data_IF_058391319824
#
_entry.id   IF_058391319824
#
_cell.length_a   1.000
_cell.length_b   1.000
_cell.length_c   1.000
_cell.angle_alpha   90.00
_cell.angle_beta   90.00
_cell.angle_gamma   90.00
#
_symmetry.space_group_name_H-M   'P 1'
#
loop_
_entity.id
_entity.type
_entity.pdbx_description
1 polymer ?
#
# COMPACT_ATOMS: atom_id res chain seq x y z
N UNK A 1 1.38 12.40 -22.91
CA UNK A 1 2.10 11.77 -21.31
C UNK A 1 3.09 11.13 -22.28
N UNK A 2 2.60 10.07 -22.89
CA UNK A 2 3.63 8.85 -23.04
C UNK A 2 4.09 9.03 -24.81
N UNK A 3 3.04 9.71 -25.54
CA UNK A 3 3.21 9.56 -27.48
C UNK A 3 4.08 8.33 -27.57
N UNK A 4 2.94 7.45 -27.40
CA UNK A 4 2.94 6.07 -28.21
C UNK A 4 1.79 6.12 -28.76
N UNK A 5 2.20 4.75 -29.17
CA UNK A 5 1.37 4.66 -30.63
C UNK A 5 -0.06 3.92 -29.83
N UNK A 6 -1.49 3.67 -30.30
CA UNK A 6 -2.45 3.21 -29.41
C UNK A 6 -2.11 1.85 -28.92
N UNK A 7 -1.55 0.89 -29.84
CA UNK A 7 -1.18 -0.38 -29.45
C UNK A 7 -0.68 -0.67 -28.49
N UNK A 8 0.21 0.01 -28.06
CA UNK A 8 1.33 0.41 -26.96
C UNK A 8 1.06 0.70 -25.66
N UNK A 9 -0.62 0.65 -25.52
CA UNK A 9 -1.19 1.34 -23.90
C UNK A 9 -1.31 0.22 -23.31
N UNK A 10 -0.98 -1.11 -23.69
CA UNK A 10 -1.21 -2.58 -23.60
C UNK A 10 0.19 -2.94 -23.19
N UNK A 11 1.32 -2.47 -23.40
CA UNK A 11 3.03 -2.82 -23.48
C UNK A 11 3.26 -2.07 -22.65
N UNK A 12 3.12 -2.40 -21.31
CA UNK A 12 3.29 -1.45 -20.33
C UNK A 12 5.04 -1.16 -20.22
N UNK A 13 5.89 -1.78 -20.91
CA UNK A 13 7.79 -1.39 -21.02
C UNK A 13 7.46 -0.41 -22.05
N UNK A 14 6.48 -0.56 -23.05
CA UNK A 14 7.11 0.20 -24.17
C UNK A 14 6.31 1.70 -24.00
N UNK A 15 5.16 1.88 -23.31
CA UNK A 15 4.51 2.82 -22.69
C UNK A 15 5.23 4.04 -22.15
N UNK A 16 6.14 2.96 -21.20
CA UNK A 16 7.39 4.08 -19.86
C UNK A 16 8.39 4.16 -21.06
N UNK A 17 8.94 3.39 -21.45
CA UNK A 17 10.19 3.71 -22.46
C UNK A 17 9.82 4.83 -23.09
N UNK A 18 8.18 5.30 -23.71
CA UNK A 18 7.84 6.15 -24.85
C UNK A 18 7.95 8.01 -23.74
N UNK A 19 6.78 7.51 -22.05
CA UNK A 19 7.15 8.56 -21.22
C UNK A 19 8.09 8.94 -20.60
N UNK A 20 9.37 8.09 -20.73
CA UNK A 20 10.73 8.80 -20.51
C UNK A 20 11.09 9.16 -21.20
N UNK A 21 11.23 8.64 -22.40
CA UNK A 21 11.99 9.26 -23.70
C UNK A 21 11.37 10.67 -23.67
N UNK A 22 10.16 10.80 -23.80
CA UNK A 22 9.72 12.47 -23.95
C UNK A 22 9.90 12.98 -22.87
N UNK A 23 9.89 12.65 -21.52
CA UNK A 23 10.38 13.76 -20.25
C UNK A 23 11.98 14.03 -20.40
N UNK A 24 12.87 12.76 -20.49
CA UNK A 24 14.47 13.45 -20.95
C UNK A 24 14.43 14.29 -21.93
N UNK A 25 14.24 14.28 -23.39
CA UNK A 25 13.99 15.25 -24.41
C UNK A 25 13.25 16.29 -24.12
N UNK A 26 12.73 16.52 -23.28
CA UNK A 26 12.64 18.02 -23.18
C UNK A 26 13.43 18.69 -22.07
N UNK A 27 14.46 17.67 -21.43
CA UNK A 27 15.38 18.24 -20.70
C UNK A 27 16.79 17.81 -21.13
N UNK A 28 16.70 17.68 -22.84
CA UNK A 28 18.07 17.67 -23.50
C UNK A 28 18.92 15.98 -23.23
N UNK A 29 18.14 15.50 -22.44
CA UNK A 29 19.42 14.42 -22.04
C UNK A 29 19.05 12.97 -22.80
N UNK A 30 20.33 12.65 -23.11
CA UNK A 30 19.94 11.60 -24.26
C UNK A 30 20.03 10.11 -23.73
N UNK A 31 18.86 9.05 -23.86
CA UNK A 31 18.33 8.17 -23.63
C UNK A 31 19.18 6.96 -23.33
N UNK A 32 19.38 5.58 -22.80
CA UNK A 32 20.50 4.65 -23.10
C UNK A 32 20.55 3.76 -24.53
N UNK A 33 21.01 3.06 -24.96
CA UNK A 33 20.57 2.31 -25.81
C UNK A 33 20.12 0.85 -25.39
N UNK A 34 19.54 1.02 -25.59
CA UNK A 34 18.52 -1.04 -25.71
C UNK A 34 19.54 -1.59 -25.67
N UNK A 35 20.28 -2.16 -24.23
CA UNK A 35 20.75 -3.84 -24.48
C UNK A 35 20.04 -4.89 -24.10
N UNK A 36 20.55 -5.88 -25.01
CA UNK A 36 19.79 -7.57 -23.97
C UNK A 36 20.14 -7.81 -22.57
N UNK A 37 19.77 -7.57 -21.75
CA UNK A 37 19.79 -8.60 -20.34
C UNK A 37 19.21 -9.92 -20.51
N UNK A 38 20.15 -10.18 -19.35
CA UNK A 38 19.40 -11.88 -19.45
C UNK A 38 18.60 -11.64 -18.11
N UNK A 39 17.42 -12.44 -17.72
CA UNK A 39 17.10 -12.35 -16.87
C UNK A 39 17.41 -13.09 -15.37
N UNK A 40 17.79 -12.36 -14.52
CA UNK A 40 18.51 -12.82 -13.18
C UNK A 40 17.55 -13.61 -12.86
N UNK A 41 18.19 -13.90 -11.30
CA UNK A 41 17.28 -14.83 -10.53
C UNK A 41 15.74 -14.34 -9.87
N UNK A 42 14.98 -14.90 -9.65
CA UNK A 42 14.02 -14.25 -9.00
C UNK A 42 14.29 -13.51 -7.68
N UNK A 43 13.77 -11.97 -7.58
CA UNK A 43 14.10 -11.54 -6.42
C UNK A 43 12.65 -11.28 -5.53
N UNK A 44 12.94 -11.34 -4.11
CA UNK A 44 11.64 -11.44 -3.51
C UNK A 44 10.30 -10.02 -3.78
N UNK A 45 9.39 -10.67 -3.82
CA UNK A 45 8.64 -9.58 -3.74
C UNK A 45 7.72 -9.04 -2.43
N UNK A 46 6.13 -8.75 -2.17
CA UNK A 46 6.09 -8.16 -1.26
C UNK A 46 5.46 -9.25 0.10
N UNK A 47 5.86 -8.49 0.92
CA UNK A 47 5.85 -8.99 2.37
C UNK A 47 4.09 -9.26 2.92
N UNK A 48 3.96 -10.19 2.97
CA UNK A 48 2.40 -10.97 3.68
C UNK A 48 2.71 -11.36 5.13
N UNK A 49 2.09 -10.87 5.82
CA UNK A 49 2.49 -11.41 7.46
C UNK A 49 1.69 -12.67 7.62
N UNK A 50 1.30 -13.98 8.20
CA UNK A 50 0.46 -14.70 8.24
C UNK A 50 -0.91 -14.10 9.15
N UNK A 51 -1.83 -14.32 8.79
CA UNK A 51 -3.23 -13.46 9.67
C UNK A 51 -2.84 -14.72 11.20
N UNK A 52 -3.16 -14.12 11.77
CA UNK A 52 -4.25 -14.27 12.92
C UNK A 52 -5.40 -15.02 12.72
N UNK A 53 -5.29 -16.29 12.70
CA UNK A 53 -6.70 -17.24 11.95
C UNK A 53 -8.25 -16.78 13.36
N UNK A 54 -9.07 -17.09 12.47
CA UNK A 54 -10.67 -16.75 13.20
C UNK A 54 -11.42 -15.16 12.84
N UNK A 55 -12.15 -15.40 13.30
CA UNK A 55 -13.07 -14.19 14.05
C UNK A 55 -12.48 -12.90 15.10
N UNK A 56 -12.25 -11.84 14.90
CA UNK A 56 -11.73 -10.95 15.49
C UNK A 56 -13.17 -9.58 15.41
N UNK A 57 -13.04 -8.85 16.52
CA UNK A 57 -13.90 -7.68 16.78
C UNK A 57 -13.25 -6.70 16.43
N UNK A 58 -14.20 -5.48 15.74
CA UNK A 58 -13.60 -4.22 15.54
C UNK A 58 -11.80 -3.82 15.05
N UNK A 59 -12.28 -4.53 13.77
CA UNK A 59 -10.63 -4.46 13.19
C UNK A 59 -10.50 -2.78 12.14
N UNK A 60 -9.84 -2.12 12.46
CA UNK A 60 -9.28 -1.15 11.72
C UNK A 60 -8.24 -1.73 10.26
N UNK A 61 -8.50 -0.76 9.12
CA UNK A 61 -7.50 -1.38 7.92
C UNK A 61 -6.50 0.64 8.08
N UNK A 62 -5.16 0.40 8.06
CA UNK A 62 -4.03 1.33 7.13
C UNK A 62 -4.14 1.38 6.17
N UNK A 63 -4.09 1.92 5.15
CA UNK A 63 -3.16 1.89 4.23
C UNK A 63 -2.29 3.05 3.49
N UNK A 64 -1.21 2.36 2.57
CA UNK A 64 -0.17 3.00 2.06
C UNK A 64 -0.59 3.74 1.13
N UNK A 65 -0.47 5.41 0.54
CA UNK A 65 -0.68 5.70 -0.28
C UNK A 65 0.16 5.74 -1.53
N UNK A 66 0.21 4.76 -2.43
CA UNK A 66 0.93 4.20 -3.73
C UNK A 66 2.04 3.96 -3.51
N UNK A 67 2.05 2.89 -2.38
CA UNK A 67 3.44 2.73 -2.11
C UNK A 67 4.66 2.46 -2.39
N UNK A 68 4.52 1.42 -3.96
CA UNK A 68 5.81 1.45 -4.58
C UNK A 68 6.52 2.79 -5.40
N UNK A 69 5.30 3.71 -5.84
CA UNK A 69 5.86 5.15 -6.50
C UNK A 69 6.33 5.71 -5.14
N UNK A 70 5.91 6.16 -4.20
CA UNK A 70 6.42 7.09 -2.79
C UNK A 70 8.04 6.41 -2.33
N UNK A 71 7.64 4.99 -2.27
CA UNK A 71 9.24 4.40 -1.71
C UNK A 71 10.29 4.83 -3.63
N UNK A 72 9.88 4.63 -4.49
CA UNK A 72 10.50 5.11 -5.66
C UNK A 72 11.61 6.63 -5.35
N UNK A 73 10.21 7.62 -4.84
CA UNK A 73 10.73 8.84 -4.49
C UNK A 73 10.86 9.12 -3.10
N UNK A 74 11.21 8.42 -1.96
CA UNK A 74 11.92 8.35 -0.76
C UNK A 74 12.80 7.58 -0.76
N UNK A 75 13.70 7.09 -1.64
CA UNK A 75 15.02 6.28 -2.06
C UNK A 75 15.50 6.95 -3.40
N UNK A 76 14.79 7.93 -3.75
CA UNK A 76 15.33 8.27 -4.85
C UNK A 76 15.97 7.18 -5.68
N UNK A 77 15.22 6.39 -6.49
CA UNK A 77 15.66 4.91 -6.81
C UNK A 77 15.28 5.59 -8.30
N UNK A 78 16.64 5.65 -9.23
CA UNK A 78 16.02 6.35 -10.22
C UNK A 78 17.85 5.37 -11.03
N UNK A 79 18.09 4.68 -12.45
CA UNK A 79 19.03 4.02 -13.48
C UNK A 79 20.30 5.11 -13.22
N UNK A 80 20.39 6.41 -13.06
CA UNK A 80 21.43 7.66 -12.89
C UNK A 80 21.89 7.71 -11.39
N UNK A 81 20.94 7.33 -10.61
CA UNK A 81 21.14 7.93 -8.88
C UNK A 81 21.69 6.65 -8.06
N UNK A 82 21.71 5.81 -8.66
CA UNK A 82 22.27 3.89 -8.57
C UNK A 82 23.65 4.73 -7.97
N UNK A 83 24.38 4.22 -7.62
CA UNK A 83 25.70 3.96 -7.08
C UNK A 83 26.83 2.96 -6.86
N UNK A 84 26.19 1.77 -6.57
CA UNK A 84 26.51 0.36 -6.45
C UNK A 84 25.40 -0.18 -4.88
N UNK A 85 26.29 -0.98 -4.82
CA UNK A 85 25.83 -1.68 -3.53
C UNK A 85 26.43 -1.40 -2.38
N UNK A 86 26.05 -1.09 -1.15
CA UNK A 86 26.52 -1.28 0.01
C UNK A 86 27.65 -2.36 0.63
N UNK A 87 28.68 -2.30 1.04
CA UNK A 87 29.49 -3.56 1.87
C UNK A 87 28.90 -4.51 2.83
N UNK A 88 28.09 -3.97 3.49
CA UNK A 88 27.63 -4.97 4.63
C UNK A 88 25.98 -5.75 4.02
N UNK A 89 25.67 -6.60 4.28
CA UNK A 89 24.61 -7.63 4.29
C UNK A 89 23.70 -6.93 4.94
N UNK A 90 22.45 -6.02 4.77
CA UNK A 90 21.90 -5.10 5.78
C UNK A 90 20.24 -5.67 5.71
N UNK A 91 19.72 -5.71 4.81
CA UNK A 91 18.65 -7.00 4.88
C UNK A 91 17.20 -6.10 5.68
N UNK A 92 16.10 -6.63 5.64
CA UNK A 92 15.35 -6.06 5.97
C UNK A 92 14.97 -6.38 7.94
N UNK A 93 15.23 -7.62 8.13
CA UNK A 93 14.75 -7.50 9.36
C UNK A 93 16.44 -6.62 10.72
N UNK A 94 17.73 -6.54 9.79
CA UNK A 94 18.55 -5.69 10.50
C UNK A 94 18.45 -4.30 10.42
N UNK A 95 17.83 -3.85 9.50
CA UNK A 95 16.69 -2.06 9.58
C UNK A 95 15.97 -2.69 10.54
N UNK A 96 15.19 -3.43 10.70
CA UNK A 96 13.95 -2.91 11.67
C UNK A 96 14.21 -3.20 13.68
N UNK A 97 15.25 -3.86 13.17
CA UNK A 97 15.90 -4.04 14.95
C UNK A 97 17.06 -3.05 14.51
N UNK A 98 17.29 -1.99 14.40
CA UNK A 98 18.27 -1.29 14.39
C UNK A 98 19.68 -1.58 14.65
N UNK A 99 20.08 -2.72 13.71
CA UNK A 99 21.02 -3.27 13.96
C UNK A 99 22.61 -2.30 13.63
N UNK A 100 21.80 -1.69 12.74
CA UNK A 100 23.52 -1.22 12.02
C UNK A 100 23.44 0.63 12.26
N UNK A 101 24.64 0.80 11.94
CA UNK A 101 24.82 2.88 12.63
C UNK A 101 24.89 3.01 10.76
N UNK A 102 23.61 3.84 11.08
CA UNK A 102 23.62 4.46 9.58
C UNK A 102 23.94 5.96 9.42
N UNK A 103 24.79 6.28 10.43
CA UNK A 103 25.19 7.88 10.57
C UNK A 103 26.06 8.08 9.56
N UNK A 104 27.02 7.24 8.83
CA UNK A 104 28.01 7.14 7.69
C UNK A 104 27.17 7.38 6.08
N UNK A 105 25.60 6.82 6.14
CA UNK A 105 25.25 7.16 4.99
C UNK A 105 24.90 8.79 5.29
N UNK A 106 24.80 9.06 6.03
CA UNK A 106 24.62 10.75 6.83
C UNK A 106 25.70 11.67 6.19
N UNK A 107 26.87 11.37 6.29
CA UNK A 107 28.39 11.37 6.42
C UNK A 107 28.57 11.70 4.69
N UNK A 108 28.46 10.21 4.11
CA UNK A 108 28.55 10.25 2.57
C UNK A 108 27.39 10.98 1.76
N UNK A 109 26.36 11.30 1.91
CA UNK A 109 25.15 11.94 1.63
C UNK A 109 24.72 11.07 0.38
N UNK A 110 24.46 9.71 1.18
CA UNK A 110 23.92 9.16 0.17
C UNK A 110 22.74 7.97 0.88
N UNK A 111 21.99 7.41 0.25
CA UNK A 111 20.60 6.53 0.73
C UNK A 111 20.66 5.40 0.96
N UNK A 112 20.40 4.19 1.35
CA UNK A 112 20.79 2.77 0.84
C UNK A 112 19.03 2.24 1.11
N UNK A 113 19.09 1.44 0.58
CA UNK A 113 17.96 0.45 0.35
C UNK A 113 18.32 -0.69 1.34
N UNK A 114 17.29 -1.82 1.99
CA UNK A 114 17.20 -2.93 2.86
C UNK A 114 18.29 -3.77 1.61
N UNK A 115 18.47 -3.78 0.46
CA UNK A 115 18.61 -4.77 -0.48
C UNK A 115 20.49 -4.39 -0.56
N UNK A 116 20.94 -3.33 -0.17
CA UNK A 116 22.45 -2.54 -0.12
C UNK A 116 22.33 -2.46 -1.06
N UNK A 117 21.41 -1.23 -2.18
CA UNK A 117 21.66 -0.45 -2.72
C UNK A 117 21.57 0.84 -2.54
N UNK A 118 22.83 1.63 -3.02
CA UNK A 118 23.18 3.06 -2.42
C UNK A 118 22.27 3.81 -3.69
N UNK A 119 22.02 5.26 -3.47
CA UNK A 119 21.18 6.03 -4.43
C UNK A 119 21.96 7.37 -4.08
N UNK A 120 22.23 8.19 -4.95
CA UNK A 120 22.16 9.66 -4.35
C UNK A 120 21.32 10.64 -3.81
N UNK A 121 22.00 11.49 -3.38
CA UNK A 121 21.01 12.60 -2.23
C UNK A 121 21.01 14.09 -2.93
N UNK A 122 22.39 14.43 -2.96
CA UNK A 122 23.10 15.85 -4.31
C UNK A 122 21.98 16.37 -5.20
N UNK A 123 21.34 15.47 -6.14
CA UNK A 123 20.08 15.12 -7.45
C UNK A 123 18.98 14.40 -7.49
N UNK A 124 17.41 14.61 -7.28
CA UNK A 124 16.47 14.06 -7.69
C UNK A 124 16.66 13.57 -9.12
N UNK A 125 16.55 11.95 -8.68
CA UNK A 125 16.10 11.42 -9.97
C UNK A 125 15.35 11.70 -11.14
N UNK A 126 15.36 11.48 -12.38
CA UNK A 126 14.57 11.79 -13.65
C UNK A 126 12.84 10.73 -13.10
N UNK A 127 13.23 9.38 -12.94
CA UNK A 127 12.16 8.71 -12.49
C UNK A 127 11.22 8.98 -11.72
N UNK A 128 12.33 9.33 -9.95
CA UNK A 128 11.06 9.90 -9.17
C UNK A 128 10.66 11.16 -9.21
N UNK A 129 11.16 12.33 -9.94
CA UNK A 129 10.66 13.61 -10.28
C UNK A 129 9.34 13.02 -11.12
N UNK A 130 9.58 12.56 -12.46
CA UNK A 130 8.36 11.92 -13.41
C UNK A 130 7.60 11.27 -12.31
N UNK A 131 7.48 10.78 -11.50
CA UNK A 131 6.42 9.62 -10.75
C UNK A 131 6.10 10.92 -9.68
N UNK A 132 6.66 11.89 -9.39
CA UNK A 132 5.94 12.99 -8.49
C UNK A 132 5.05 13.92 -9.20
N UNK A 133 5.38 14.01 -10.23
CA UNK A 133 4.43 14.80 -10.96
C UNK A 133 2.88 13.72 -12.10
N UNK A 134 3.49 12.93 -11.79
CA UNK A 134 2.33 11.91 -12.25
C UNK A 134 1.33 11.44 -11.18
N UNK A 135 1.74 11.74 -9.71
CA UNK A 135 1.08 11.55 -8.60
C UNK A 135 0.36 12.55 -8.60
N UNK A 136 1.02 13.99 -8.94
CA UNK A 136 0.63 15.19 -8.52
C UNK A 136 -0.59 15.33 -9.26
N UNK A 137 -0.63 14.87 -10.54
CA UNK A 137 -1.87 14.83 -11.30
C UNK A 137 -3.07 13.80 -10.90
N UNK A 138 -2.91 12.94 -10.13
CA UNK A 138 -3.71 11.87 -10.24
C UNK A 138 -4.09 12.44 -8.69
N UNK A 139 -3.27 13.03 -7.85
CA UNK A 139 -4.76 13.77 -6.50
C UNK A 139 -5.17 14.77 -7.02
N UNK A 140 -4.65 15.62 -8.15
CA UNK A 140 -5.61 16.76 -8.72
C UNK A 140 -6.97 15.82 -9.02
N UNK A 141 -7.40 14.82 -9.86
CA UNK A 141 -8.22 14.32 -10.52
C UNK A 141 -8.70 13.25 -9.07
N UNK A 142 -8.42 12.63 -8.64
CA UNK A 142 -9.03 12.25 -7.30
C UNK A 142 -9.63 13.08 -6.83
N UNK A 143 -9.40 14.44 -6.40
CA UNK A 143 -10.17 16.12 -5.86
C UNK A 143 -10.90 16.21 -6.36
N UNK A 144 -11.23 16.17 -7.55
CA UNK A 144 -11.91 16.89 -8.51
C UNK A 144 -13.23 15.52 -8.90
N UNK A 145 -13.08 14.25 -8.70
CA UNK A 145 -13.51 13.25 -8.72
C UNK A 145 -14.54 13.29 -7.58
N UNK A 146 -14.23 13.44 -6.35
CA UNK A 146 -14.54 13.39 -5.05
C UNK A 146 -15.52 14.61 -5.02
N UNK A 147 -15.11 15.90 -5.61
CA UNK A 147 -15.95 17.14 -5.69
C UNK A 147 -16.99 16.91 -6.22
N UNK A 148 -16.86 16.53 -7.53
CA UNK A 148 -17.88 16.24 -8.33
C UNK A 148 -18.86 15.22 -7.49
N UNK A 149 -18.42 14.09 -7.06
CA UNK A 149 -19.21 13.05 -6.14
C UNK A 149 -20.16 13.19 -5.26
N UNK A 150 -19.68 14.75 -4.39
CA UNK A 150 -20.16 15.66 -3.59
C UNK A 150 -21.68 16.12 -3.57
N UNK A 151 -21.36 16.45 -4.97
CA UNK A 151 -22.95 16.62 -5.62
C UNK A 151 -23.96 16.23 -5.83
N UNK A 152 -23.90 15.13 -5.57
CA UNK A 152 -25.22 13.86 -5.35
C UNK A 152 -25.52 14.32 -6.69
N UNK A 153 -27.48 14.41 -6.45
CA UNK A 153 -28.02 14.13 -7.64
C UNK A 153 -27.51 14.99 -8.75
N UNK A 154 -26.97 16.12 -8.10
CA UNK A 154 -26.51 17.43 -9.02
C UNK A 154 -25.27 16.78 -10.21
N UNK A 155 -24.54 16.18 -9.65
CA UNK A 155 -23.17 15.72 -10.02
C UNK A 155 -23.51 15.04 -11.62
N UNK A 156 -22.21 15.34 -12.70
CA UNK A 156 -22.12 15.45 -14.01
C UNK A 156 -21.48 14.00 -14.43
N UNK A 157 -22.50 12.86 -14.25
CA UNK A 157 -21.94 11.75 -14.85
C UNK A 157 -20.77 11.37 -15.55
N UNK A 158 -20.62 12.63 -17.12
CA UNK A 158 -19.79 12.29 -17.59
C UNK A 158 -18.71 12.47 -17.13
N UNK A 159 -18.34 14.08 -16.36
CA UNK A 159 -17.23 14.43 -15.52
C UNK A 159 -16.84 13.48 -14.32
N UNK A 160 -17.80 13.01 -14.28
CA UNK A 160 -17.18 11.82 -12.90
C UNK A 160 -16.68 10.25 -13.48
N UNK A 161 -17.02 10.00 -14.52
CA UNK A 161 -16.50 9.00 -15.30
C UNK A 161 -14.94 9.53 -15.80
N UNK A 162 -15.31 10.77 -16.30
CA UNK A 162 -13.84 11.07 -17.04
C UNK A 162 -13.17 11.14 -15.67
N UNK A 163 -13.19 12.07 -14.44
CA UNK A 163 -12.26 12.16 -13.37
C UNK A 163 -11.73 10.68 -13.20
N UNK A 164 -13.18 9.95 -12.71
CA UNK A 164 -12.38 8.65 -12.69
C UNK A 164 -11.21 7.72 -12.81
N UNK A 165 -11.58 7.37 -14.71
CA UNK A 165 -11.08 7.65 -15.56
C UNK A 165 -9.35 7.63 -15.86
N UNK A 166 -9.32 9.27 -15.65
CA UNK A 166 -7.97 9.62 -15.22
C UNK A 166 -7.26 9.29 -14.47
N UNK A 167 -7.52 9.70 -12.45
CA UNK A 167 -6.93 8.78 -11.62
C UNK A 167 -6.96 7.39 -11.45
N UNK A 168 -7.27 6.49 -12.34
CA UNK A 168 -7.54 5.03 -11.63
C UNK A 168 -6.39 4.80 -12.76
N UNK A 169 -6.13 5.37 -14.52
CA UNK A 169 -5.18 5.10 -15.34
C UNK A 169 -3.67 5.84 -14.41
N UNK A 170 -3.68 6.62 -14.15
CA UNK A 170 -2.36 6.95 -13.51
C UNK A 170 -2.62 6.08 -12.44
N UNK A 171 -3.34 5.84 -11.84
CA UNK A 171 -2.25 4.62 -10.52
C UNK A 171 -1.72 3.71 -11.12
N UNK A 172 -2.72 3.06 -12.45
CA UNK A 172 -2.53 1.63 -12.99
C UNK A 172 -1.23 1.98 -13.22
N UNK A 173 -0.87 3.00 -14.26
CA UNK A 173 0.48 3.49 -14.52
C UNK A 173 1.82 3.70 -13.31
N UNK A 174 1.23 4.52 -12.06
CA UNK A 174 2.69 4.48 -11.46
C UNK A 174 2.96 3.12 -11.06
N UNK A 175 1.68 2.16 -10.43
CA UNK A 175 1.97 1.14 -9.87
C UNK A 175 2.67 0.07 -10.95
N UNK A 176 2.58 0.35 -13.00
CA UNK A 176 3.14 -0.50 -13.49
C UNK A 176 4.67 -0.27 -13.86
N UNK A 177 5.08 0.85 -13.45
CA UNK A 177 6.89 1.24 -13.44
C UNK A 177 7.25 0.26 -12.39
N UNK A 178 6.68 0.31 -11.45
CA UNK A 178 7.86 -0.81 -10.82
C UNK A 178 7.48 -2.20 -11.64
N UNK A 179 6.65 -2.65 -12.24
CA UNK A 179 6.44 -4.00 -12.83
C UNK A 179 7.62 -3.80 -14.43
N UNK A 180 7.57 -2.51 -14.72
CA UNK A 180 8.32 -2.11 -15.82
C UNK A 180 9.79 -2.35 -15.55
N UNK A 181 10.54 -1.65 -14.62
CA UNK A 181 11.73 -2.17 -13.91
C UNK A 181 12.52 -3.31 -13.81
N UNK A 182 11.61 -4.06 -13.47
CA UNK A 182 11.79 -5.47 -13.06
C UNK A 182 11.56 -6.51 -14.48
N UNK A 183 11.56 -6.15 -15.90
CA UNK A 183 11.02 -6.76 -16.83
C UNK A 183 12.46 -6.63 -17.72
N UNK A 184 13.04 -7.83 -17.81
CA UNK A 184 14.48 -7.51 -18.79
C UNK A 184 14.42 -7.08 -20.04
N UNK A 185 13.29 -6.74 -20.82
CA UNK A 185 12.60 -6.14 -21.96
C UNK A 185 12.89 -4.74 -21.83
N UNK A 186 12.60 -4.39 -20.91
CA UNK A 186 12.38 -2.66 -20.69
C UNK A 186 14.13 -1.93 -20.42
N UNK A 187 14.25 -0.78 -20.95
CA UNK A 187 15.41 0.27 -21.22
C UNK A 187 16.08 0.43 -19.90
N UNK A 188 15.49 0.64 -19.18
CA UNK A 188 15.82 1.08 -17.65
C UNK A 188 15.76 0.08 -16.93
N UNK A 189 15.96 -1.64 -17.61
CA UNK A 189 16.07 -2.54 -16.24
C UNK A 189 17.32 -2.68 -15.47
N UNK A 190 16.88 -2.71 -14.12
CA UNK A 190 18.16 -2.99 -13.68
C UNK A 190 17.40 -3.98 -12.05
N UNK A 191 17.67 -4.95 -11.91
CA UNK A 191 17.55 -6.02 -10.63
C UNK A 191 17.31 -5.33 -9.49
N UNK A 192 18.48 -4.82 -9.14
CA UNK A 192 18.76 -3.90 -8.09
C UNK A 192 17.49 -2.87 -7.78
N UNK A 193 17.27 -2.32 -8.82
CA UNK A 193 16.22 -1.02 -8.59
C UNK A 193 14.89 -1.54 -8.08
N UNK A 194 14.45 -2.31 -8.98
CA UNK A 194 13.30 -3.01 -8.94
C UNK A 194 13.12 -4.06 -7.22
N UNK A 195 14.33 -4.85 -6.82
CA UNK A 195 14.25 -5.71 -5.95
C UNK A 195 14.80 -4.38 -4.71
N UNK A 196 15.33 -3.16 -4.72
CA UNK A 196 14.90 -2.59 -3.56
C UNK A 196 13.65 -1.97 -3.43
N UNK A 197 12.92 -1.71 -4.62
CA UNK A 197 11.52 -1.10 -4.03
C UNK A 197 10.56 -2.22 -3.52
N UNK A 198 10.67 -3.72 -3.45
CA UNK A 198 9.77 -4.70 -2.83
C UNK A 198 10.37 -4.80 -1.17
N UNK A 199 11.85 -5.04 -1.24
CA UNK A 199 12.18 -4.84 0.30
C UNK A 199 11.83 -3.36 0.81
N UNK A 200 12.19 -2.59 0.59
CA UNK A 200 11.35 -1.30 0.63
C UNK A 200 10.29 -1.06 1.23
N UNK A 201 9.45 -1.84 0.86
CA UNK A 201 7.92 -1.97 0.89
C UNK A 201 7.93 -2.84 2.37
N UNK A 202 8.43 -3.73 2.46
CA UNK A 202 8.60 -4.89 3.04
C UNK A 202 8.67 -4.14 4.34
N UNK A 203 9.97 -3.46 4.90
CA UNK A 203 10.98 -2.30 5.44
C UNK A 203 9.57 -2.04 5.86
N UNK A 204 8.74 -0.68 5.30
CA UNK A 204 7.95 -0.07 5.43
C UNK A 204 7.13 -0.36 6.57
N UNK A 205 6.13 -1.44 5.86
CA UNK A 205 5.04 -2.41 6.63
C UNK A 205 5.39 -2.73 8.43
N UNK A 206 6.63 -3.10 7.87
CA UNK A 206 7.11 -3.91 9.48
C UNK A 206 7.30 -2.99 10.39
N UNK A 207 8.17 -1.97 9.65
CA UNK A 207 7.82 -0.74 10.74
C UNK A 207 7.11 0.13 11.63
N UNK A 208 6.13 0.06 10.55
CA UNK A 208 4.88 0.57 11.19
C UNK A 208 3.86 -0.68 11.90
N UNK A 209 4.50 -1.45 11.80
CA UNK A 209 3.42 -2.89 12.54
C UNK A 209 4.38 -3.04 14.17
N UNK A 210 5.50 -2.57 14.18
CA UNK A 210 6.04 -2.10 15.45
C UNK A 210 5.83 -1.30 16.02
N UNK A 211 5.90 0.07 15.34
CA UNK A 211 5.54 1.56 16.15
C UNK A 211 4.16 1.18 16.71
N UNK A 212 3.24 0.56 15.97
CA UNK A 212 1.82 0.29 16.53
C UNK A 212 1.50 -0.64 17.43
N UNK A 213 2.30 -1.70 17.31
CA UNK A 213 1.78 -2.45 18.33
C UNK A 213 2.76 -2.12 19.73
N UNK A 214 3.85 -1.39 19.55
CA UNK A 214 4.30 -1.00 20.68
C UNK A 214 3.43 0.79 21.56
N UNK A 215 2.68 1.32 20.48
CA UNK A 215 1.94 2.40 20.70
C UNK A 215 0.73 1.30 21.98
N UNK A 216 0.40 0.37 21.03
CA UNK A 216 -1.14 0.27 21.57
C UNK A 216 -0.53 -1.27 22.88
N UNK A 217 0.66 -1.36 23.07
CA UNK A 217 0.76 -1.98 23.80
C UNK A 217 1.34 -1.51 25.38
N UNK A 218 1.62 -0.35 25.54
CA UNK A 218 1.79 0.54 26.60
C UNK A 218 0.46 1.22 26.77
N UNK A 219 -0.50 1.76 26.07
CA UNK A 219 -1.59 2.07 25.74
C UNK A 219 -2.77 1.92 26.45
N UNK A 220 -2.72 0.69 26.36
CA UNK A 220 -3.55 -0.96 26.82
C UNK A 220 -2.65 -1.62 28.01
N UNK A 221 -1.68 -1.35 28.70
CA UNK A 221 -0.70 -1.77 28.99
C UNK A 221 -0.82 -3.46 29.38
N UNK A 222 -0.45 -3.77 28.07
CA UNK A 222 0.22 -5.08 27.61
C UNK A 222 1.33 -5.33 27.59
N UNK A 223 1.97 -6.60 27.31
CA UNK A 223 3.45 -6.82 27.22
C UNK A 223 3.35 -7.91 25.96
N UNK A 224 4.06 -7.20 24.68
CA UNK A 224 4.02 -8.37 23.73
C UNK A 224 2.93 -9.04 23.04
N UNK A 225 1.56 -8.29 23.52
CA UNK A 225 0.74 -8.60 22.12
C UNK A 225 0.68 -7.88 21.03
N UNK A 226 0.50 -9.27 20.32
CA UNK A 226 0.26 -8.48 18.88
C UNK A 226 -1.21 -8.09 18.33
N UNK A 227 -0.92 -7.09 17.87
CA UNK A 227 -2.28 -6.53 17.31
C UNK A 227 -2.58 -6.14 16.02
N UNK A 228 -1.33 -6.91 15.42
CA UNK A 228 -1.73 -6.90 13.93
C UNK A 228 -2.14 -7.86 13.60
N UNK A 229 -3.79 -7.90 13.00
CA UNK A 229 -4.27 -9.00 12.63
C UNK A 229 -3.65 -9.65 11.69
N UNK A 230 -3.25 -8.49 10.31
CA UNK A 230 -3.18 -9.36 9.15
C UNK A 230 -2.23 -8.09 8.59
N UNK A 231 -1.12 -8.19 7.77
CA UNK A 231 -0.48 -7.38 6.46
C UNK A 231 -1.08 -7.99 5.23
N UNK A 232 -1.16 -7.09 4.07
CA UNK A 232 -1.79 -7.76 2.73
C UNK A 232 -1.00 -6.12 2.01
N UNK A 233 0.39 -6.39 2.06
CA UNK A 233 1.31 -6.02 0.41
C UNK A 233 1.57 -4.47 1.11
N UNK A 234 0.60 -3.48 1.05
CA UNK A 234 0.51 -2.03 1.27
C UNK A 234 -0.30 -1.92 3.02
N UNK A 235 -1.40 -2.56 2.99
CA UNK A 235 -2.47 -2.66 4.39
C UNK A 235 -1.84 -3.17 5.70
N UNK A 236 -2.25 -2.45 6.87
CA UNK A 236 -1.91 -2.82 7.82
C UNK A 236 -3.71 -3.14 8.75
N UNK A 237 -3.45 -4.37 9.56
CA UNK A 237 -5.17 -4.54 10.10
C UNK A 237 -4.92 -4.72 11.40
N UNK A 238 -5.57 -3.83 12.39
CA UNK A 238 -5.30 -3.98 14.10
C UNK A 238 -6.84 -4.27 14.27
N UNK A 239 -6.73 -4.91 15.84
CA UNK A 239 -7.31 -5.27 16.30
C UNK A 239 -7.44 -4.52 17.46
N UNK A 240 -8.55 -3.81 17.75
CA UNK A 240 -9.22 -2.61 18.55
C UNK A 240 -10.06 -3.45 19.44
N UNK A 241 -10.74 -4.38 19.41
CA UNK A 241 -11.59 -4.74 20.48
C UNK A 241 -11.25 -4.40 21.91
N UNK A 242 -9.67 -4.83 22.62
CA UNK A 242 -9.09 -4.60 23.55
C UNK A 242 -8.95 -3.33 24.31
N UNK A 243 -9.30 -2.22 22.98
CA UNK A 243 -9.36 -0.86 23.17
C UNK A 243 -10.84 -0.26 23.41
N UNK A 244 -11.96 -0.80 22.72
CA UNK A 244 -13.07 -0.83 22.69
C UNK A 244 -13.34 -1.09 23.98
N UNK A 245 -13.40 -2.64 24.84
CA UNK A 245 -13.46 -3.44 25.96
C UNK A 245 -13.08 -2.33 27.24
N UNK A 246 -11.65 -1.55 26.92
CA UNK A 246 -11.06 -0.98 27.86
C UNK A 246 -12.42 0.32 28.37
N UNK A 247 -12.68 1.15 27.42
CA UNK A 247 -13.62 2.21 27.20
C UNK A 247 -14.89 1.88 27.89
N UNK A 248 -15.20 1.07 27.50
CA UNK A 248 -16.69 0.07 28.04
C UNK A 248 -18.00 0.56 27.13
N UNK A 249 -17.86 1.12 25.77
CA UNK A 249 -18.66 1.61 25.11
C UNK A 249 -19.45 0.14 24.26
N UNK A 250 -20.64 0.12 24.43
CA UNK A 250 -21.13 -0.84 24.02
C UNK A 250 -22.23 -0.64 22.44
N UNK A 251 -22.25 0.68 22.39
CA UNK A 251 -23.13 1.58 21.24
C UNK A 251 -22.47 1.38 20.13
N UNK A 252 -22.93 1.14 18.77
CA UNK A 252 -22.32 0.43 17.65
C UNK A 252 -21.66 1.55 16.99
N UNK A 253 -22.42 2.69 16.56
CA UNK A 253 -22.31 3.71 16.15
C UNK A 253 -21.37 4.59 17.07
N UNK A 254 -21.68 4.80 18.25
CA UNK A 254 -20.68 5.20 19.36
C UNK A 254 -18.96 4.86 19.37
N UNK A 255 -19.15 3.49 18.78
CA UNK A 255 -17.77 2.44 19.22
C UNK A 255 -17.05 3.41 17.22
N UNK A 256 -17.96 3.19 16.53
CA UNK A 256 -16.68 3.39 15.36
C UNK A 256 -16.71 4.39 15.23
N UNK A 257 -17.86 5.78 15.62
CA UNK A 257 -16.77 7.21 15.98
C UNK A 257 -15.64 7.21 16.91
N UNK A 258 -16.02 6.76 17.79
CA UNK A 258 -14.53 6.60 18.53
C UNK A 258 -13.54 5.95 18.61
N UNK A 259 -13.73 5.00 17.40
CA UNK A 259 -12.53 4.20 16.53
C UNK A 259 -12.28 4.97 15.78
N UNK A 260 -13.11 6.08 14.94
CA UNK A 260 -12.29 6.89 13.62
C UNK A 260 -11.39 8.30 14.39
N UNK A 261 -12.01 8.72 15.53
CA UNK A 261 -10.73 9.70 16.39
C UNK A 261 -9.69 8.89 17.00
N UNK A 262 -9.64 7.10 17.23
CA UNK A 262 -8.73 6.44 17.78
C UNK A 262 -7.40 6.60 16.71
N UNK A 263 -8.14 6.33 15.55
CA UNK A 263 -7.13 6.04 14.56
C UNK A 263 -6.35 7.07 14.20
N UNK A 264 -7.15 8.64 14.28
CA UNK A 264 -6.77 9.60 13.52
C UNK A 264 -4.99 10.06 14.65
N UNK A 265 -5.06 9.24 16.24
CA UNK A 265 -3.65 9.17 17.40
C UNK A 265 -2.95 8.00 16.26
N UNK A 266 -3.35 6.95 15.87
CA UNK A 266 -2.71 6.42 15.41
C UNK A 266 -1.54 6.45 14.22
N UNK A 267 -2.62 6.84 13.23
CA UNK A 267 -1.80 7.72 12.32
C UNK A 267 -0.66 8.61 12.49
N UNK A 268 -1.14 9.63 13.81
CA UNK A 268 0.03 10.15 14.39
C UNK A 268 1.23 9.15 14.72
N UNK A 269 0.87 8.53 15.61
CA UNK A 269 2.26 7.26 15.72
C UNK A 269 2.57 6.93 14.23
N UNK A 270 2.32 6.28 13.41
CA UNK A 270 2.55 5.83 12.24
C UNK A 270 3.56 6.79 11.63
N UNK A 271 2.74 7.88 11.24
CA UNK A 271 3.59 9.70 10.08
C UNK A 271 4.89 9.22 11.23
N UNK A 272 4.84 10.09 12.80
CA UNK A 272 6.19 9.96 13.04
C UNK A 272 7.05 8.69 13.06
N UNK A 273 6.84 7.54 13.03
CA UNK A 273 7.62 6.21 12.97
C UNK A 273 8.37 6.69 11.02
N UNK A 274 7.93 7.32 10.49
CA UNK A 274 8.24 7.12 9.78
C UNK A 274 9.40 8.54 8.76
N UNK A 275 8.50 9.53 9.96
CA UNK A 275 10.00 10.43 9.96
C UNK A 275 10.96 9.44 10.37
N UNK A 276 11.12 8.88 11.26
CA UNK A 276 12.28 8.49 12.22
C UNK A 276 12.83 7.17 11.19
N UNK A 277 12.20 6.72 10.46
CA UNK A 277 12.19 5.97 9.20
C UNK A 277 13.21 6.24 7.96
N UNK A 278 13.09 7.60 7.84
CA UNK A 278 13.57 8.52 6.65
C UNK A 278 14.61 8.89 7.62
N UNK A 279 14.94 9.36 8.41
CA UNK A 279 16.08 9.74 9.15
C UNK A 279 17.17 8.94 9.31
N UNK A 280 17.00 7.77 9.99
CA UNK A 280 17.34 6.52 10.37
C UNK A 280 17.85 5.89 8.50
N UNK A 281 17.09 5.49 7.43
CA UNK A 281 17.67 5.52 6.06
C UNK A 281 18.34 6.54 5.63
N UNK A 282 18.53 7.62 6.29
CA UNK A 282 18.68 9.05 5.74
C UNK A 282 18.13 9.13 4.13
N UNK A 283 17.21 8.71 3.92
CA UNK A 283 15.85 9.02 2.97
C UNK A 283 16.36 10.06 2.49
N UNK A 284 16.04 10.57 0.54
CA UNK A 284 16.14 11.46 -0.46
C UNK A 284 15.15 12.65 0.35
N UNK A 285 13.95 11.87 0.80
CA UNK A 285 12.70 12.68 1.57
C UNK A 285 12.31 11.70 1.91
N UNK A 286 10.92 12.05 2.86
CA UNK A 286 9.96 11.54 3.45
C UNK A 286 8.70 11.14 2.74
N UNK A 287 8.55 10.20 2.15
CA UNK A 287 7.20 10.00 1.29
C UNK A 287 6.06 9.17 1.64
N UNK A 288 6.29 7.95 2.66
CA UNK A 288 5.49 7.25 3.56
C UNK A 288 4.17 7.66 4.23
N UNK A 289 3.43 7.53 3.84
CA UNK A 289 1.68 8.07 4.16
C UNK A 289 1.34 7.58 4.21
N UNK A 290 0.71 6.65 5.60
CA UNK A 290 -0.18 5.78 5.57
C UNK A 290 -1.49 5.96 6.50
N UNK A 291 -2.97 6.18 5.91
CA UNK A 291 -4.07 6.44 5.92
C UNK A 291 -4.95 5.37 6.52
N UNK A 292 -6.13 5.58 7.27
CA UNK A 292 -7.10 5.16 7.88
C UNK A 292 -7.91 4.68 6.84
N UNK A 293 -8.03 3.28 6.29
CA UNK A 293 -8.68 2.87 4.66
C UNK A 293 -10.19 2.36 5.87
N UNK A 294 -10.30 1.11 6.12
CA UNK A 294 -11.73 0.29 6.97
C UNK A 294 -11.91 0.58 8.18
N UNK A 295 -12.67 0.76 8.95
CA UNK A 295 -13.29 0.52 9.95
C UNK A 295 -14.80 -0.63 9.96
N UNK A 296 -14.35 -2.10 11.04
CA UNK A 296 -15.23 -3.19 10.43
C UNK A 296 -15.22 -3.80 11.97
N UNK A 297 -16.65 -4.12 12.22
CA UNK A 297 -16.94 -4.59 13.44
C UNK A 297 -16.08 -6.02 13.57
N UNK A 298 -16.46 -6.63 12.41
CA UNK A 298 -16.14 -8.25 12.45
C UNK A 298 -15.30 -8.25 11.60
N UNK A 299 -13.82 -8.97 11.60
CA UNK A 299 -13.56 -9.33 10.31
C UNK A 299 -12.64 -10.83 10.35
N UNK A 300 -12.95 -12.11 9.51
CA UNK A 300 -12.55 -13.49 9.49
C UNK A 300 -11.53 -13.53 8.48
N UNK A 301 -10.63 -14.28 9.41
CA UNK A 301 -9.26 -14.33 8.26
C UNK A 301 -8.80 -15.87 8.31
N UNK A 302 -8.99 -16.70 7.36
CA UNK A 302 -8.81 -18.43 7.17
C UNK A 302 -6.94 -18.65 6.95
N UNK A 303 -6.45 -17.25 5.88
CA UNK A 303 -5.79 -17.28 5.37
C UNK A 303 -5.02 -16.36 4.88
N UNK A 304 -3.42 -16.05 4.35
CA UNK A 304 -3.43 -14.72 3.46
C UNK A 304 -4.35 -14.69 2.17
N UNK A 305 -4.40 -12.99 1.64
CA UNK A 305 -5.55 -13.00 1.27
C UNK A 305 -6.75 -13.32 1.20
N UNK A 306 -7.20 -13.92 2.27
CA UNK A 306 -8.55 -14.70 2.45
C UNK A 306 -9.09 -14.05 3.75
N UNK A 307 -9.97 -13.39 3.98
CA UNK A 307 -11.12 -12.57 4.98
C UNK A 307 -12.35 -12.62 4.41
N UNK A 308 -12.87 -11.80 5.15
CA UNK A 308 -14.16 -11.20 4.71
C UNK A 308 -13.86 -9.55 6.38
N UNK A 309 -14.29 -8.66 5.92
CA UNK A 309 -14.77 -7.63 6.39
C UNK A 309 -16.24 -7.21 6.89
N UNK A 310 -17.15 -7.21 8.06
CA UNK A 310 -18.06 -6.23 8.10
C UNK A 310 -18.38 -4.68 8.32
N UNK A 311 -17.75 -3.82 6.81
CA UNK A 311 -17.63 -2.71 6.70
C UNK A 311 -18.49 -1.56 7.22
N UNK A 312 -18.28 -0.98 8.13
CA UNK A 312 -19.28 0.31 8.56
C UNK A 312 -18.75 1.83 7.76
N UNK A 313 -17.41 1.99 7.84
CA UNK A 313 -16.51 3.03 7.11
C UNK A 313 -15.75 2.93 6.47
N UNK A 314 -15.25 3.41 5.25
CA UNK A 314 -14.16 3.35 4.05
C UNK A 314 -14.24 4.17 3.66
N UNK A 315 -12.80 4.81 4.04
CA UNK A 315 -11.92 6.33 3.66
C UNK A 315 -12.87 7.33 3.62
N UNK A 316 -13.50 7.50 4.85
CA UNK A 316 -14.22 8.45 5.56
C UNK A 316 -16.01 8.55 5.01
N UNK A 317 -15.70 7.66 4.46
CA UNK A 317 -17.55 7.35 3.71
C UNK A 317 -18.12 6.36 5.20
N UNK A 318 -18.98 6.83 5.69
CA UNK A 318 -19.48 6.23 6.27
C UNK A 318 -21.00 5.59 5.83
N UNK A 319 -21.33 3.85 6.14
CA UNK A 319 -22.74 3.39 5.44
C UNK A 319 -23.65 3.62 6.03
N UNK A 320 -25.13 3.49 5.52
CA UNK A 320 -26.21 3.40 6.56
C UNK A 320 -26.15 2.05 6.80
N UNK A 321 -25.84 1.03 6.28
CA UNK A 321 -26.02 -0.37 6.45
C UNK A 321 -24.30 -0.88 6.25
N UNK A 322 -24.18 -1.95 7.04
CA UNK A 322 -22.41 -2.59 7.01
C UNK A 322 -22.64 -2.71 5.58
N UNK A 323 -21.14 -3.02 4.64
CA UNK A 323 -20.95 -3.71 3.92
C UNK A 323 -20.00 -4.79 4.12
N UNK A 324 -20.28 -6.04 3.75
CA UNK A 324 -19.01 -6.95 3.22
C UNK A 324 -17.95 -6.50 2.67
N UNK A 325 -17.14 -6.28 3.22
CA UNK A 325 -15.78 -6.57 1.95
C UNK A 325 -15.16 -8.11 1.90
N UNK A 326 -15.07 -8.49 0.76
CA UNK A 326 -14.61 -10.38 0.79
C UNK A 326 -13.32 -9.91 0.24
N UNK A 327 -12.34 -10.82 0.07
CA UNK A 327 -11.35 -10.57 -0.01
C UNK A 327 -11.05 -12.37 -0.45
N UNK A 328 -10.19 -12.58 -1.50
CA UNK A 328 -9.86 -14.32 -2.22
C UNK A 328 -10.44 -15.05 -1.61
N UNK A 329 -11.76 -15.20 -1.70
CA UNK A 329 -12.62 -16.13 -1.42
C UNK A 329 -13.71 -16.62 -2.71
N UNK A 330 -13.68 -17.57 -2.64
CA UNK A 330 -14.64 -18.63 -3.89
C UNK A 330 -15.95 -17.49 -4.08
N UNK A 331 -16.33 -16.88 -3.16
CA UNK A 331 -17.51 -16.11 -3.38
C UNK A 331 -17.50 -14.43 -4.28
N UNK A 332 -16.13 -14.25 -4.69
CA UNK A 332 -15.88 -13.08 -5.53
C UNK A 332 -15.12 -13.62 -6.88
N UNK A 333 -15.08 -15.13 -6.87
CA UNK A 333 -14.14 -15.71 -8.08
C UNK A 333 -14.20 -15.82 -8.89
N UNK A 334 -14.35 -15.27 -10.41
CA UNK A 334 -14.70 -15.73 -11.73
C UNK A 334 -14.97 -17.10 -12.00
N UNK A 335 -14.08 -18.16 -11.54
CA UNK A 335 -13.96 -19.41 -12.07
C UNK A 335 -15.83 -20.06 -10.97
N UNK A 336 -15.95 -19.61 -9.95
CA UNK A 336 -16.92 -20.28 -8.97
C UNK A 336 -18.20 -19.91 -9.67
N UNK A 337 -19.16 -21.05 -9.90
CA UNK A 337 -20.79 -20.42 -10.02
C UNK A 337 -21.26 -19.40 -9.95
N UNK A 338 -21.95 -19.05 -10.48
CA UNK A 338 -23.06 -17.70 -10.17
C UNK A 338 -23.90 -18.43 -9.17
N UNK A 339 -24.79 -19.00 -8.84
CA UNK A 339 -25.57 -19.55 -7.79
C UNK A 339 -24.37 -19.90 -6.63
N UNK A 340 -23.52 -20.52 -6.79
CA UNK A 340 -22.53 -20.59 -5.40
C UNK A 340 -22.07 -19.10 -4.97
N UNK A 341 -21.58 -18.48 -5.54
CA UNK A 341 -21.43 -17.13 -5.30
C UNK A 341 -22.68 -16.32 -4.12
N UNK A 342 -23.55 -16.48 -4.80
CA UNK A 342 -24.60 -15.58 -4.46
C UNK A 342 -25.00 -16.34 -2.96
N UNK A 343 -25.12 -17.73 -3.33
CA UNK A 343 -25.24 -18.53 -1.97
C UNK A 343 -24.09 -18.44 -0.50
N UNK A 344 -23.05 -18.21 -1.06
CA UNK A 344 -21.70 -17.96 0.13
C UNK A 344 -21.91 -16.55 0.25
N UNK A 345 -22.38 -15.60 -0.49
CA UNK A 345 -22.62 -14.26 -0.36
C UNK A 345 -23.89 -14.22 0.92
N UNK A 346 -24.89 -14.90 0.81
CA UNK A 346 -25.79 -14.99 1.81
C UNK A 346 -25.59 -15.46 2.97
N UNK A 347 -24.72 -16.52 2.99
CA UNK A 347 -24.20 -17.63 4.24
C UNK A 347 -23.08 -16.45 4.56
N UNK A 348 -22.86 -16.09 4.05
CA UNK A 348 -21.57 -14.50 4.80
C UNK A 348 -22.32 -13.25 5.70
N UNK A 349 -23.38 -13.06 5.41
CA UNK A 349 -24.23 -11.60 5.73
C UNK A 349 -24.38 -13.23 7.60
N UNK A 350 -25.48 -14.10 7.12
CA UNK A 350 -25.17 -15.54 8.20
C UNK A 350 -24.78 -14.92 9.12
N UNK A 351 -23.49 -15.59 8.68
CA UNK A 351 -22.13 -16.03 9.54
C UNK A 351 -21.69 -14.01 10.45
N UNK A 352 -22.12 -13.15 10.07
CA UNK A 352 -21.36 -12.28 10.41
C UNK A 352 -22.69 -11.82 11.96
N UNK A 353 -23.85 -11.35 11.53
CA UNK A 353 -24.95 -11.07 12.06
C UNK A 353 -25.64 -12.25 12.73
N UNK A 354 -25.37 -13.62 12.44
CA UNK A 354 -26.50 -14.72 13.18
C UNK A 354 -25.78 -15.70 14.17
N UNK A 355 -26.25 -16.11 14.11
CA UNK A 355 -25.86 -17.87 15.09
C UNK A 355 -25.77 -18.44 14.58
N UNK A 356 -24.96 -19.91 14.69
CA UNK A 356 -24.39 -20.93 14.48
C UNK A 356 -25.97 -21.67 13.45
N UNK A 357 -26.74 -21.59 14.15
CA UNK A 357 -28.29 -22.15 13.94
C UNK A 357 -28.88 -21.44 12.82
N UNK A 358 -28.71 -20.20 12.60
CA UNK A 358 -28.94 -19.90 11.49
C UNK A 358 -28.69 -20.36 10.27
N UNK A 359 -27.30 -20.50 10.01
CA UNK A 359 -26.06 -20.83 9.17
C UNK A 359 -26.51 -22.02 8.98
N UNK A 360 -26.41 -23.72 10.19
CA UNK A 360 -26.98 -24.41 9.86
C UNK A 360 -28.48 -24.80 9.01
N UNK A 361 -29.25 -23.36 9.61
CA UNK A 361 -30.68 -23.36 8.72
C UNK A 361 -30.77 -23.25 7.44
N UNK A 362 -29.87 -22.39 6.75
CA UNK A 362 -29.45 -21.88 5.40
C UNK A 362 -28.84 -23.00 4.74
N UNK A 363 -27.92 -23.78 5.35
CA UNK A 363 -27.11 -24.75 4.60
C UNK A 363 -28.23 -26.01 4.10
N UNK A 364 -29.05 -26.26 4.94
CA UNK A 364 -30.21 -27.36 4.84
C UNK A 364 -31.25 -26.75 4.01
#
# INVERSE_FOLDING_TARGET
>A
MSKCNYTDVFAQTRMWDCIIYNHLLKEKVVIPQKSKQRKGDAYEGAYVKAPQKGRHKWIVSFDLNSLYPHLIMQYNISPETILGTWEDEIGVDGLVNKEFDTSIWKEKNVTVTPNGSVYRKDKQGFLPKLMESMYDDRVKYKKLMLEEQKKGRNADPNKLSQYYNYQQNLKIALNSAYGAMGNQWFRYYDERNAEAVSVAGQLSVQWAENAVNNYLNTTLSTVNKDYIVAMDTDSLYVCLDSLVSKVGITDEEKIVDFLDKACGRIEGVIEKSYDELAEYVNAFQQKMVMKREVIADTGIWTAKKHYILNVHDSEGVRYEDPKLKIVGIEAIKSSTPQACRESLKAIFNIIISGTEDDVISYIE
#
